data_IF_717156342708
#
_entry.id   IF_717156342708
#
_cell.length_a   1.000
_cell.length_b   1.000
_cell.length_c   1.000
_cell.angle_alpha   90.00
_cell.angle_beta   90.00
_cell.angle_gamma   90.00
#
_symmetry.space_group_name_H-M   'P 1'
#
loop_
_entity.id
_entity.type
_entity.pdbx_description
1 polymer ?
#
# COMPACT_ATOMS: atom_id res chain seq x y z
N UNK A 1 1.96 -0.20 -8.32
CA UNK A 1 1.78 0.19 -10.08
C UNK A 1 0.90 -0.36 -10.65
N UNK A 2 0.13 -1.46 -10.68
CA UNK A 2 -0.98 -1.91 -11.94
C UNK A 2 -2.39 -1.38 -10.90
N UNK A 3 -2.54 -1.90 -9.94
CA UNK A 3 -3.86 -0.99 -9.07
C UNK A 3 -4.16 0.31 -9.21
N UNK A 4 -2.97 1.21 -9.00
CA UNK A 4 -2.86 2.83 -9.27
C UNK A 4 -3.50 3.44 -10.58
N UNK A 5 -2.62 2.66 -11.83
CA UNK A 5 -3.19 2.85 -12.71
C UNK A 5 -4.80 1.98 -13.35
N UNK A 6 -5.33 1.23 -12.76
CA UNK A 6 -6.83 0.95 -12.69
C UNK A 6 -7.32 1.64 -12.45
N UNK A 7 -7.37 2.11 -11.04
CA UNK A 7 -7.63 3.17 -10.40
C UNK A 7 -7.63 4.71 -11.09
N UNK A 8 -6.65 5.28 -11.66
CA UNK A 8 -6.71 6.31 -12.40
C UNK A 8 -7.43 5.74 -14.08
N UNK A 9 -7.47 5.33 -14.54
CA UNK A 9 -8.49 5.13 -15.64
C UNK A 9 -9.78 4.88 -15.20
N UNK A 10 -10.42 4.41 -14.11
CA UNK A 10 -11.56 4.73 -13.75
C UNK A 10 -12.31 6.02 -12.94
N UNK A 11 -11.24 6.73 -12.62
CA UNK A 11 -11.73 8.08 -12.37
C UNK A 11 -11.07 9.49 -13.28
N UNK A 12 -10.50 8.56 -14.69
CA UNK A 12 -10.27 9.35 -16.01
C UNK A 12 -9.45 10.49 -15.42
N UNK A 13 -8.40 9.89 -14.88
CA UNK A 13 -7.41 11.00 -14.09
C UNK A 13 -6.30 10.56 -14.39
N UNK A 14 -5.23 11.32 -14.05
CA UNK A 14 -3.38 11.12 -14.27
C UNK A 14 -3.53 10.30 -12.67
N UNK A 15 -2.59 9.44 -13.10
CA UNK A 15 -1.95 8.40 -11.87
C UNK A 15 -1.22 9.67 -10.67
N UNK A 16 -0.57 10.70 -11.16
CA UNK A 16 -0.42 11.90 -10.13
C UNK A 16 -1.54 12.59 -9.44
N UNK A 17 -2.92 12.86 -10.38
CA UNK A 17 -3.98 13.30 -9.75
C UNK A 17 -4.84 12.43 -8.22
N UNK A 18 -4.46 11.14 -8.77
CA UNK A 18 -4.99 10.20 -7.80
C UNK A 18 -3.41 10.10 -6.70
N UNK A 19 -2.19 9.98 -6.64
CA UNK A 19 -1.74 10.16 -5.84
C UNK A 19 -1.61 11.39 -4.80
N UNK A 20 -1.64 12.52 -5.53
CA UNK A 20 -2.19 13.43 -4.72
C UNK A 20 -3.65 13.69 -3.68
N UNK A 21 -4.68 12.95 -4.20
CA UNK A 21 -5.76 12.38 -3.73
C UNK A 21 -6.00 11.54 -2.77
N UNK A 22 -5.12 10.37 -2.79
CA UNK A 22 -4.32 9.86 -1.40
C UNK A 22 -3.54 10.43 -0.29
N UNK A 23 -2.57 11.15 -0.88
CA UNK A 23 -2.52 12.31 0.31
C UNK A 23 -2.90 13.28 0.65
N UNK A 24 -4.01 13.73 0.24
CA UNK A 24 -5.17 14.72 0.70
C UNK A 24 -6.09 14.07 1.47
N UNK A 25 -6.17 12.91 2.16
CA UNK A 25 -6.89 11.82 2.80
C UNK A 25 -6.17 12.91 4.73
N UNK A 26 -5.30 13.08 4.56
CA UNK A 26 -5.07 13.68 5.93
C UNK A 26 -5.02 15.23 6.71
N UNK A 27 -5.35 15.42 7.75
CA UNK A 27 -5.44 16.14 7.99
C UNK A 27 -4.81 17.46 7.36
N UNK A 28 -5.67 19.22 8.04
CA UNK A 28 -5.15 20.24 7.52
C UNK A 28 -3.55 20.26 6.88
N UNK A 29 -3.00 20.63 8.29
CA UNK A 29 -1.62 20.31 8.46
C UNK A 29 -1.00 19.03 7.80
N UNK A 30 -1.09 17.90 7.62
CA UNK A 30 -0.46 16.90 7.10
C UNK A 30 -0.67 17.30 5.64
N UNK A 31 -2.27 17.71 5.04
CA UNK A 31 -2.12 18.16 3.20
C UNK A 31 -1.31 19.07 3.17
N UNK A 32 -0.80 19.93 3.58
CA UNK A 32 0.47 21.59 3.55
C UNK A 32 1.56 20.42 3.98
N UNK A 33 2.08 20.02 4.78
CA UNK A 33 3.10 18.46 4.11
C UNK A 33 3.50 17.66 3.45
N UNK A 34 2.24 17.25 3.48
CA UNK A 34 2.62 16.26 2.03
C UNK A 34 2.37 17.14 0.91
N UNK A 35 1.82 17.84 0.08
CA UNK A 35 1.81 18.77 -0.74
C UNK A 35 3.61 19.57 -1.08
N UNK A 36 3.77 20.52 0.51
CA UNK A 36 5.23 20.83 0.08
C UNK A 36 6.21 19.50 -0.52
N UNK A 37 6.23 18.34 0.49
CA UNK A 37 7.34 17.17 0.40
C UNK A 37 6.67 16.65 -0.83
N UNK A 38 5.48 16.50 -1.79
CA UNK A 38 5.77 15.97 -2.98
C UNK A 38 6.57 16.35 -3.94
N UNK A 39 6.15 17.67 -4.04
CA UNK A 39 7.64 18.38 -5.03
C UNK A 39 8.86 17.83 -4.77
N UNK A 40 9.24 17.93 -3.41
CA UNK A 40 10.99 17.56 -3.21
C UNK A 40 10.85 15.97 -3.08
N UNK A 41 9.91 15.19 -3.01
CA UNK A 41 9.49 13.42 -3.52
C UNK A 41 10.00 13.42 -4.77
N UNK A 42 9.48 14.23 -5.66
CA UNK A 42 9.45 14.42 -6.64
C UNK A 42 10.99 14.38 -6.99
N UNK A 43 11.75 14.82 -6.59
CA UNK A 43 13.06 15.66 -7.02
C UNK A 43 14.26 14.49 -6.04
N UNK A 44 14.22 14.05 -5.39
CA UNK A 44 14.94 13.30 -4.32
C UNK A 44 15.12 11.76 -4.35
N UNK A 45 14.07 11.12 -4.54
CA UNK A 45 13.84 9.79 -4.53
C UNK A 45 13.76 8.68 -5.93
N UNK A 46 14.81 7.92 -5.90
CA UNK A 46 14.47 6.96 -7.45
C UNK A 46 13.85 5.94 -6.72
N UNK A 47 12.45 5.99 -7.60
CA UNK A 47 12.07 4.88 -7.85
C UNK A 47 10.78 3.65 -7.04
N UNK A 48 10.73 4.08 -5.71
CA UNK A 48 9.92 3.38 -5.06
C UNK A 48 9.18 4.35 -3.57
N UNK A 49 7.99 4.02 -3.63
CA UNK A 49 6.76 5.12 -2.47
C UNK A 49 6.71 3.73 -1.76
N UNK A 50 7.36 3.40 -0.23
CA UNK A 50 6.89 2.43 0.62
C UNK A 50 5.45 2.48 1.19
N UNK A 51 4.57 4.02 1.19
CA UNK A 51 3.76 3.86 1.68
C UNK A 51 2.34 3.67 0.70
N UNK A 52 2.79 4.04 -0.68
CA UNK A 52 1.84 3.68 -2.36
C UNK A 52 1.99 2.42 -2.81
N UNK A 53 3.12 1.45 -2.21
CA UNK A 53 3.49 0.72 -3.20
C UNK A 53 3.51 1.05 -4.57
N UNK A 54 4.29 2.14 -5.23
CA UNK A 54 4.06 2.64 -6.23
C UNK A 54 5.65 2.77 -6.55
N UNK A 55 6.22 2.42 -7.68
CA UNK A 55 7.41 3.40 -8.36
C UNK A 55 7.12 4.51 -8.88
N UNK A 56 7.81 5.72 -8.11
CA UNK A 56 7.74 6.81 -8.92
C UNK A 56 8.42 7.20 -9.87
N UNK A 57 8.87 6.27 -10.68
CA UNK A 57 9.37 6.35 -12.42
C UNK A 57 8.67 6.98 -12.83
N UNK A 58 9.03 7.94 -13.55
CA UNK A 58 8.47 9.81 -15.15
C UNK A 58 7.43 8.64 -15.27
N UNK A 59 5.93 9.07 -14.77
CA UNK A 59 4.82 8.11 -15.65
C UNK A 59 4.71 8.75 -16.51
N UNK A 60 5.24 8.09 -17.98
CA UNK A 60 4.81 9.10 -19.49
C UNK A 60 3.31 8.60 -19.59
N UNK A 61 2.88 9.43 -18.88
CA UNK A 61 0.91 9.91 -19.18
C UNK A 61 0.64 9.94 -20.52
N UNK A 62 1.04 8.88 -21.46
CA UNK A 62 0.44 9.27 -22.83
C UNK A 62 -0.89 8.83 -23.32
N UNK A 63 -1.50 8.15 -21.94
CA UNK A 63 -3.23 8.12 -22.00
C UNK A 63 -3.66 9.53 -21.55
N UNK A 64 -4.74 9.69 -22.47
CA UNK A 64 -5.31 10.94 -22.28
C UNK A 64 -5.98 11.05 -20.49
N UNK A 65 -5.81 11.09 -19.78
CA UNK A 65 -6.54 11.50 -18.39
C UNK A 65 -7.21 12.95 -18.55
N UNK A 66 -8.54 13.26 -18.18
CA UNK A 66 -9.09 14.48 -18.34
C UNK A 66 -8.99 15.30 -17.13
N UNK A 67 -8.06 14.30 -15.87
CA UNK A 67 -8.44 14.98 -14.59
C UNK A 67 -6.80 15.36 -14.26
N UNK A 68 -6.39 15.94 -13.90
CA UNK A 68 -4.62 16.72 -12.76
C UNK A 68 -4.26 16.68 -11.80
N UNK A 69 -6.05 17.26 -11.08
CA UNK A 69 -5.44 17.76 -9.54
C UNK A 69 -6.75 17.31 -9.20
N UNK A 70 -5.61 16.81 -7.83
CA UNK A 70 -7.05 16.14 -6.71
C UNK A 70 -8.11 16.73 -6.15
N UNK A 71 -8.35 17.80 -6.14
CA UNK A 71 -9.77 18.50 -5.95
C UNK A 71 -10.44 18.18 -7.18
N UNK A 72 -10.27 17.33 -8.36
CA UNK A 72 -11.29 17.19 -9.02
C UNK A 72 -12.46 16.04 -9.14
N UNK A 73 -11.18 14.65 -8.19
CA UNK A 73 -11.73 14.00 -7.50
C UNK A 73 -12.41 13.99 -6.50
N UNK A 74 -13.91 13.53 -6.05
CA UNK A 74 -14.40 13.44 -5.02
C UNK A 74 -13.98 12.23 -4.24
N UNK A 75 -14.30 12.53 -2.94
CA UNK A 75 -14.05 11.34 -1.90
C UNK A 75 -14.97 10.08 -2.14
N UNK A 76 -16.34 10.24 -2.42
CA UNK A 76 -17.10 8.94 -2.68
C UNK A 76 -16.46 8.41 -3.63
N UNK A 77 -16.32 9.33 -4.78
CA UNK A 77 -16.18 8.85 -6.41
C UNK A 77 -14.85 8.34 -6.31
N UNK A 78 -13.77 8.69 -5.31
CA UNK A 78 -12.43 8.16 -5.25
C UNK A 78 -12.80 6.31 -4.36
N UNK A 79 -13.52 6.57 -3.35
CA UNK A 79 -13.81 5.42 -2.73
C UNK A 79 -14.29 4.23 -3.79
N UNK A 80 -15.50 4.66 -4.40
CA UNK A 80 -16.05 3.55 -5.16
C UNK A 80 -15.05 3.28 -6.04
N UNK A 81 -14.25 3.99 -6.56
CA UNK A 81 -13.72 3.74 -7.86
C UNK A 81 -12.68 2.55 -7.08
N UNK A 82 -12.19 2.77 -5.88
CA UNK A 82 -11.51 2.25 -4.81
C UNK A 82 -11.86 0.37 -4.68
N UNK A 83 -12.81 0.21 -4.38
CA UNK A 83 -13.50 -1.09 -3.98
C UNK A 83 -13.37 -1.36 -5.52
N UNK A 84 -14.31 -1.18 -6.71
CA UNK A 84 -14.68 -1.49 -7.47
C UNK A 84 -12.90 -1.86 -8.44
N UNK A 85 -11.97 -1.15 -8.59
CA UNK A 85 -10.59 -2.35 -8.90
C UNK A 85 -10.65 -3.51 -8.19
N UNK A 86 -10.77 -4.19 -6.86
CA UNK A 86 -10.70 -4.89 -6.32
C UNK A 86 -11.08 -5.94 -7.44
N UNK A 87 -11.79 -5.79 -8.38
CA UNK A 87 -12.56 -7.20 -9.15
C UNK A 87 -11.44 -7.21 -10.45
N UNK A 88 -11.20 -6.11 -10.71
CA UNK A 88 -10.30 -6.01 -12.02
C UNK A 88 -9.12 -6.86 -11.39
N UNK A 89 -8.34 -6.45 -10.14
CA UNK A 89 -7.05 -6.87 -9.95
C UNK A 89 -7.60 -8.58 -9.79
N UNK A 90 -8.49 -9.54 -9.36
CA UNK A 90 -8.68 -10.31 -8.86
C UNK A 90 -8.74 -11.27 -10.30
N UNK A 91 -9.01 -10.63 -11.39
CA UNK A 91 -9.34 -11.06 -12.65
C UNK A 91 -7.60 -11.35 -13.44
N UNK A 92 -6.72 -11.16 -12.64
CA UNK A 92 -5.14 -11.48 -12.89
C UNK A 92 -4.89 -13.09 -12.52
N UNK A 93 -5.48 -13.84 -11.53
CA UNK A 93 -5.50 -14.72 -11.24
C UNK A 93 -3.84 -15.02 -10.24
N UNK A 94 -3.15 -15.81 -9.89
CA UNK A 94 -2.48 -16.17 -9.36
C UNK A 94 -1.19 -15.03 -9.34
N UNK A 95 -1.59 -13.88 -8.47
CA UNK A 95 -0.86 -12.68 -8.19
C UNK A 95 -0.80 -12.17 -7.09
N UNK A 96 0.46 -11.75 -6.86
CA UNK A 96 1.00 -10.90 -5.51
C UNK A 96 0.34 -9.37 -5.39
N UNK A 97 -1.04 -8.86 -4.55
CA UNK A 97 -1.03 -7.30 -4.89
C UNK A 97 -0.60 -6.95 -3.54
N UNK A 98 0.40 -6.06 -3.97
CA UNK A 98 0.75 -4.86 -2.77
C UNK A 98 0.71 -3.21 -3.58
N UNK A 99 -0.76 -3.13 -2.50
CA UNK A 99 -1.00 -1.64 -2.58
C UNK A 99 -1.69 -1.44 -1.00
N UNK A 100 -1.98 -0.04 -1.36
CA UNK A 100 -2.60 0.89 0.21
C UNK A 100 -4.11 0.29 0.18
N UNK A 101 -4.31 -0.52 1.58
CA UNK A 101 -5.89 -0.56 1.89
C UNK A 101 -6.14 -2.26 0.89
N UNK A 102 -5.24 -2.79 1.04
CA UNK A 102 -5.31 -4.06 0.22
C UNK A 102 -6.56 -5.03 0.84
N UNK A 103 -6.53 -4.76 2.23
CA UNK A 103 -7.32 -5.38 3.13
C UNK A 103 -8.90 -4.82 3.15
N UNK A 104 -8.95 -4.06 2.74
CA UNK A 104 -10.44 -3.35 2.96
C UNK A 104 -11.13 -3.38 1.48
N UNK A 105 -10.29 -3.76 0.42
CA UNK A 105 -11.06 -4.42 -0.76
C UNK A 105 -10.83 -5.11 -1.25
N UNK A 106 -12.22 -6.12 -1.52
CA UNK A 106 -11.79 -7.56 -1.89
C UNK A 106 -11.86 -8.49 -0.85
N UNK A 107 -12.41 -7.64 1.14
CA UNK A 107 -13.07 -8.63 1.74
C UNK A 107 -13.84 -9.69 1.31
N UNK A 108 -13.89 -10.88 2.07
CA UNK A 108 -14.78 -12.20 1.82
C UNK A 108 -14.92 -12.60 0.23
N UNK A 109 -13.33 -12.27 -0.06
CA UNK A 109 -13.64 -12.82 -2.03
C UNK A 109 -13.10 -14.72 -2.16
N UNK A 110 -13.59 -15.01 -2.47
CA UNK A 110 -12.98 -16.57 -2.41
C UNK A 110 -11.54 -16.35 -3.36
N UNK A 111 -10.70 -17.09 -2.64
CA UNK A 111 -9.50 -17.00 -3.08
C UNK A 111 -8.02 -16.23 -2.59
N UNK A 112 -8.53 -15.31 -2.40
CA UNK A 112 -7.73 -13.93 -1.59
C UNK A 112 -7.80 -14.20 -0.54
N UNK A 113 -6.11 -13.98 -0.35
CA UNK A 113 -5.52 -13.74 1.38
C UNK A 113 -4.90 -12.35 1.73
N UNK A 114 -6.04 -11.80 2.66
CA UNK A 114 -5.20 -11.18 3.36
C UNK A 114 -3.83 -11.15 3.98
N UNK A 115 -2.54 -10.29 3.96
CA UNK A 115 -1.83 -9.94 4.73
C UNK A 115 -1.30 -8.84 5.25
N UNK A 116 -1.50 -9.11 6.79
CA UNK A 116 -1.03 -7.95 7.53
C UNK A 116 0.57 -8.20 7.96
N UNK A 117 1.11 -7.33 7.73
CA UNK A 117 3.08 -7.72 8.13
C UNK A 117 3.10 -6.25 9.53
N UNK A 118 3.63 -6.65 10.27
CA UNK A 118 3.60 -5.43 11.31
C UNK A 118 5.01 -5.59 11.96
N UNK A 119 5.65 -4.44 12.35
CA UNK A 119 6.80 -4.61 13.26
C UNK A 119 6.81 -3.39 14.55
N UNK A 120 7.82 -3.78 15.28
CA UNK A 120 7.78 -2.14 16.42
C UNK A 120 8.50 -1.23 15.59
N UNK A 121 8.03 -0.08 16.26
CA UNK A 121 8.44 0.86 15.54
C UNK A 121 10.25 1.24 15.36
N UNK A 122 10.87 1.16 16.35
CA UNK A 122 12.05 0.93 15.67
C UNK A 122 12.64 0.11 15.00
N UNK A 123 12.08 -1.05 14.91
CA UNK A 123 12.56 -2.16 13.41
C UNK A 123 12.39 -1.07 12.68
N UNK A 124 11.56 -0.54 12.33
CA UNK A 124 11.06 0.60 10.87
C UNK A 124 11.69 1.41 10.55
N UNK A 125 12.35 2.39 11.70
CA UNK A 125 13.25 3.31 11.98
C UNK A 125 14.11 2.82 11.16
N UNK A 126 15.15 2.15 11.99
CA UNK A 126 16.12 1.36 11.52
C UNK A 126 16.45 1.18 9.87
N UNK A 127 14.93 0.25 9.41
CA UNK A 127 15.12 -0.64 8.22
C UNK A 127 14.85 0.82 7.19
N UNK A 128 13.85 2.17 7.67
CA UNK A 128 13.86 2.87 7.17
C UNK A 128 15.26 3.89 6.60
N UNK A 129 15.84 4.13 8.06
CA UNK A 129 17.23 4.58 7.87
C UNK A 129 17.92 3.92 7.10
N UNK A 130 18.42 2.58 7.12
CA UNK A 130 19.04 2.09 6.28
C UNK A 130 18.99 2.12 4.67
N UNK A 131 17.63 2.12 4.63
CA UNK A 131 16.89 1.73 3.22
C UNK A 131 17.25 3.05 2.26
N UNK A 132 16.95 4.34 2.78
CA UNK A 132 17.03 5.36 2.55
C UNK A 132 17.73 6.51 2.56
N UNK A 133 19.24 5.79 3.62
CA UNK A 133 20.62 6.38 3.98
C UNK A 133 20.47 7.79 4.80
N UNK A 134 19.03 7.76 5.23
CA UNK A 134 18.85 9.14 6.01
C UNK A 134 19.32 8.70 7.53
N UNK A 135 19.67 9.82 8.29
CA UNK A 135 19.77 9.76 9.85
C UNK A 135 18.38 9.15 10.62
N UNK A 136 18.87 8.92 12.00
CA UNK A 136 17.74 7.91 13.06
C UNK A 136 16.45 9.08 12.86
N UNK A 137 16.97 10.30 13.42
CA UNK A 137 16.00 11.12 13.42
C UNK A 137 14.85 11.83 12.46
N UNK A 138 15.55 11.56 11.09
CA UNK A 138 14.89 11.79 9.90
C UNK A 138 14.01 10.88 9.49
N UNK A 139 14.66 9.29 10.07
CA UNK A 139 13.71 7.96 9.87
C UNK A 139 12.76 8.00 10.89
N UNK A 140 13.09 8.28 12.29
CA UNK A 140 11.63 8.58 12.63
C UNK A 140 10.24 9.37 12.30
N UNK A 141 11.25 10.70 12.34
CA UNK A 141 10.05 11.61 11.41
C UNK A 141 8.86 10.45 10.38
N UNK A 142 9.72 10.31 9.51
CA UNK A 142 9.55 9.78 8.12
C UNK A 142 8.48 8.58 8.56
N UNK A 143 8.72 7.26 9.51
CA UNK A 143 7.92 6.15 10.00
C UNK A 143 6.79 6.90 10.82
N UNK A 144 6.71 8.13 11.75
CA UNK A 144 5.45 8.48 12.30
C UNK A 144 4.43 9.44 11.42
N UNK A 145 5.35 10.01 10.35
CA UNK A 145 4.37 10.73 9.31
C UNK A 145 3.56 9.57 8.73
N UNK A 146 4.22 8.35 7.94
CA UNK A 146 3.83 7.15 7.11
C UNK A 146 2.84 6.57 7.77
N UNK A 147 2.99 6.43 9.40
CA UNK A 147 1.88 5.36 9.93
C UNK A 147 0.37 6.78 10.45
N UNK A 148 0.51 7.87 10.40
CA UNK A 148 -0.39 8.91 10.32
C UNK A 148 -0.80 8.76 9.16
N UNK A 149 -1.08 9.05 8.13
CA UNK A 149 -0.95 8.91 6.82
C UNK A 149 -1.82 7.45 6.34
N UNK A 150 -1.13 6.54 6.98
CA UNK A 150 -2.10 5.05 6.81
C UNK A 150 -3.64 5.24 6.85
N UNK A 151 -3.01 5.57 8.40
CA UNK A 151 -4.50 5.92 9.99
C UNK A 151 -5.07 6.54 9.35
N UNK A 152 -4.94 8.48 8.52
CA UNK A 152 -5.70 9.04 8.11
C UNK A 152 -6.35 8.28 7.01
N UNK A 153 -5.62 7.66 6.12
CA UNK A 153 -6.13 7.27 4.67
C UNK A 153 -7.35 6.45 4.74
N UNK A 154 -7.07 5.54 6.09
CA UNK A 154 -8.03 3.90 6.40
C UNK A 154 -9.70 4.54 7.07
N UNK A 155 -9.56 5.58 8.25
CA UNK A 155 -10.37 6.39 8.86
C UNK A 155 -11.34 7.06 7.69
N UNK A 156 -10.68 7.50 7.02
CA UNK A 156 -11.30 8.62 5.97
C UNK A 156 -12.17 7.84 5.15
N UNK A 157 -11.50 6.77 4.67
CA UNK A 157 -12.20 5.73 3.37
C UNK A 157 -13.41 4.81 4.38
N UNK A 158 -13.26 3.77 4.90
CA UNK A 158 -13.69 2.89 5.42
C UNK A 158 -13.92 2.82 7.00
N UNK A 159 -13.74 3.87 7.48
CA UNK A 159 -13.75 4.40 9.22
C UNK A 159 -12.75 2.90 9.69
N UNK A 160 -11.82 2.68 9.47
CA UNK A 160 -11.71 1.54 9.75
C UNK A 160 -10.29 2.40 10.30
N UNK A 161 -9.37 1.26 11.34
CA UNK A 161 -7.65 1.27 11.88
C UNK A 161 -6.98 0.29 11.19
N UNK A 162 -5.83 0.73 10.51
CA UNK A 162 -4.92 -0.37 10.04
C UNK A 162 -3.88 -0.92 11.01
N UNK A 163 -4.04 -0.90 12.00
CA UNK A 163 -3.63 -2.08 13.26
C UNK A 163 -4.56 -2.99 13.44
N UNK A 164 -6.03 -3.20 12.97
CA UNK A 164 -6.65 -4.05 13.57
C UNK A 164 -6.44 -5.22 12.86
N UNK A 165 -6.01 -6.37 13.44
CA UNK A 165 -5.30 -7.53 13.06
C UNK A 165 -6.69 -8.32 12.20
N UNK A 166 -7.76 -7.84 12.72
CA UNK A 166 -9.01 -9.05 12.07
C UNK A 166 -9.14 -8.54 10.28
N UNK A 167 -8.84 -7.13 10.19
CA UNK A 167 -8.90 -6.95 8.86
C UNK A 167 -7.88 -8.42 7.67
N UNK A 168 -7.27 -9.06 8.40
CA UNK A 168 -6.23 -9.77 8.00
C UNK A 168 -6.39 -11.07 7.99
N UNK A 169 -6.03 -12.27 6.91
CA UNK A 169 -6.04 -13.60 7.28
C UNK A 169 -4.60 -14.12 7.80
N UNK A 170 -3.79 -13.35 7.33
CA UNK A 170 -2.41 -14.31 7.62
C UNK A 170 -2.01 -12.62 8.57
N UNK A 171 -1.63 -12.79 9.32
CA UNK A 171 -0.78 -11.76 10.58
C UNK A 171 0.55 -12.38 10.96
N UNK A 172 1.60 -11.37 10.54
CA UNK A 172 2.77 -11.53 10.89
C UNK A 172 3.69 -10.52 11.78
N UNK A 173 4.52 -10.62 12.33
CA UNK A 173 5.27 -9.77 13.33
C UNK A 173 6.66 -10.20 13.11
N UNK A 174 7.41 -9.13 12.92
CA UNK A 174 8.67 -9.15 12.30
C UNK A 174 9.27 -8.38 13.13
N UNK A 175 10.22 -8.73 13.56
CA UNK A 175 11.58 -8.29 13.81
C UNK A 175 12.95 -8.22 13.40
N UNK A 176 14.08 -7.84 14.52
CA UNK A 176 15.46 -7.76 13.58
C UNK A 176 16.08 -9.13 13.08
N UNK A 177 15.44 -9.98 13.77
CA UNK A 177 15.88 -11.34 13.73
C UNK A 177 15.73 -12.34 13.04
N UNK A 178 14.67 -11.47 12.03
CA UNK A 178 13.76 -11.89 10.59
C UNK A 178 14.79 -11.85 9.45
N UNK A 179 14.98 -12.58 8.59
CA UNK A 179 15.25 -12.43 7.21
C UNK A 179 14.41 -12.02 6.04
N UNK A 180 14.89 -11.14 5.36
CA UNK A 180 13.79 -11.25 4.00
C UNK A 180 13.14 -12.22 3.57
N UNK A 181 14.13 -13.23 3.66
CA UNK A 181 13.88 -15.02 3.01
C UNK A 181 13.28 -15.30 3.83
N UNK A 182 13.24 -15.30 5.06
CA UNK A 182 12.38 -16.33 6.36
C UNK A 182 10.99 -15.74 6.89
N UNK A 183 10.83 -14.47 6.38
CA UNK A 183 9.29 -13.39 6.20
C UNK A 183 8.80 -14.33 5.15
N UNK A 184 9.53 -14.63 3.86
CA UNK A 184 8.46 -15.02 2.37
C UNK A 184 8.38 -16.44 2.23
N UNK A 185 9.41 -17.07 2.98
CA UNK A 185 9.14 -18.38 3.41
C UNK A 185 7.75 -18.70 4.74
N UNK A 186 8.04 -18.23 5.96
CA UNK A 186 7.11 -17.87 6.25
C UNK A 186 5.67 -17.56 5.55
N UNK A 187 5.80 -16.60 4.81
CA UNK A 187 4.21 -15.97 3.88
C UNK A 187 3.72 -17.12 2.88
N UNK A 188 4.78 -17.92 2.65
CA UNK A 188 4.66 -18.85 1.89
C UNK A 188 3.69 -20.14 2.40
N UNK A 189 4.08 -20.51 3.62
CA UNK A 189 3.74 -21.70 4.34
C UNK A 189 2.45 -21.40 4.96
N UNK A 190 2.21 -19.99 5.45
CA UNK A 190 0.93 -20.16 5.61
C UNK A 190 -0.33 -19.33 4.80
N UNK A 191 0.39 -18.66 3.51
CA UNK A 191 -0.71 -18.68 2.68
C UNK A 191 -1.11 -20.00 1.94
N UNK A 192 -0.65 -21.16 1.91
CA UNK A 192 -0.77 -22.47 1.10
C UNK A 192 -1.86 -23.02 2.42
N UNK A 193 -1.41 -22.88 4.00
CA UNK A 193 -2.60 -23.63 4.77
C UNK A 193 -3.77 -22.76 4.59
N UNK A 194 -3.83 -21.54 4.70
CA UNK A 194 -5.21 -20.69 4.47
C UNK A 194 -5.87 -21.06 3.17
N UNK A 195 -4.89 -21.39 1.97
CA UNK A 195 -5.94 -21.48 0.67
C UNK A 195 -6.47 -23.30 0.55
N UNK A 196 -5.22 -24.07 0.82
CA UNK A 196 -5.57 -25.48 0.90
C UNK A 196 -5.78 -26.37 2.20
N UNK A 197 -5.88 -25.59 3.32
CA UNK A 197 -5.99 -25.84 4.34
C UNK A 197 -4.94 -27.62 4.86
N UNK A 198 -4.92 -27.61 6.03
CA UNK A 198 -3.64 -28.21 6.78
C UNK A 198 -2.90 -29.97 6.06
N UNK A 199 -3.95 -30.23 5.11
CA UNK A 199 -3.62 -31.68 4.31
C UNK A 199 -2.58 -31.19 2.77
N UNK A 200 -1.93 -30.19 2.37
CA UNK A 200 -1.13 -29.65 1.25
C UNK A 200 0.21 -29.80 1.72
N UNK A 201 0.70 -31.25 1.24
CA UNK A 201 2.30 -31.35 1.51
C UNK A 201 2.14 -30.93 -0.04
N UNK A 202 3.37 -29.75 -0.63
CA UNK A 202 4.01 -29.33 -1.68
C UNK A 202 4.65 -30.55 -2.08
N UNK A 203 4.60 -31.25 -3.45
CA UNK A 203 4.81 -31.69 -4.41
C UNK A 203 6.68 -31.09 -3.96
N UNK A 204 7.45 -31.44 -3.36
CA UNK A 204 8.86 -31.37 -3.65
C UNK A 204 9.40 -32.11 -4.78
N UNK A 205 9.28 -31.51 -6.27
CA UNK A 205 9.58 -31.72 -7.19
C UNK A 205 11.41 -31.63 -7.38
N UNK A 206 12.11 -32.47 -7.23
CA UNK A 206 13.98 -31.76 -7.09
C UNK A 206 13.86 -32.00 -8.63
#
# INVERSE_FOLDING_TARGET
>A
TLAIRKLARRLNASVDAVVRKELAFGSRRIRFANALEYGLYRSAMYGWDPHLAVDFGIWNDTESSKRFLPGQISTDEYRDAFYAVGDDLRGLGNSIVVKRGGCLNMTDTPGVVHIGIFAPREHRERRIARRLRVGASEAAKLVKRFDNDRRAWFSKLANAEPEDRSLYDIVLDVGDDLSDSDIADSLVREAIQVNYGKAFQPLLSF
#
